data_IF_602150421437
#
_entry.id   IF_602150421437
#
_cell.length_a   1.000
_cell.length_b   1.000
_cell.length_c   1.000
_cell.angle_alpha   90.00
_cell.angle_beta   90.00
_cell.angle_gamma   90.00
#
_symmetry.space_group_name_H-M   'P 1'
#
loop_
_entity.id
_entity.type
_entity.pdbx_description
1 polymer ?
#
# COMPACT_ATOMS: atom_id res chain seq x y z
N UNK A 1 -68.51 -35.09 -6.56
CA UNK A 1 -68.04 -36.62 -7.02
C UNK A 1 -66.93 -36.25 -7.99
N UNK A 2 -66.04 -36.10 -7.52
CA UNK A 2 -64.71 -37.34 -7.01
C UNK A 2 -64.48 -38.63 -7.71
N UNK A 3 -62.69 -38.17 -8.25
CA UNK A 3 -62.47 -39.36 -8.74
C UNK A 3 -61.51 -39.07 -9.62
N UNK A 4 -60.35 -38.61 -9.93
CA UNK A 4 -58.98 -39.15 -9.30
C UNK A 4 -58.38 -39.35 -10.81
N UNK A 5 -57.35 -38.92 -11.45
CA UNK A 5 -56.07 -38.45 -10.88
C UNK A 5 -55.43 -39.38 -10.24
N UNK A 6 -54.91 -40.60 -11.46
CA UNK A 6 -54.12 -41.61 -10.71
C UNK A 6 -52.69 -42.00 -12.09
N UNK A 7 -52.57 -41.33 -13.15
CA UNK A 7 -51.43 -41.39 -13.64
C UNK A 7 -50.49 -40.76 -13.81
N UNK A 8 -50.45 -39.38 -12.77
CA UNK A 8 -49.30 -38.14 -13.21
C UNK A 8 -48.67 -37.67 -11.96
N UNK A 9 -48.38 -39.10 -11.02
CA UNK A 9 -47.91 -38.99 -10.14
C UNK A 9 -46.24 -39.86 -9.71
N UNK A 10 -46.10 -40.43 -10.32
CA UNK A 10 -44.90 -41.32 -10.69
C UNK A 10 -43.71 -40.88 -11.52
N UNK A 11 -43.88 -40.05 -12.31
CA UNK A 11 -42.63 -39.44 -13.56
C UNK A 11 -41.93 -38.35 -12.30
N UNK A 12 -42.85 -37.36 -11.55
CA UNK A 12 -42.05 -36.19 -10.59
C UNK A 12 -40.85 -36.90 -9.86
N UNK A 13 -41.21 -37.86 -9.12
CA UNK A 13 -40.16 -38.02 -8.27
C UNK A 13 -38.67 -38.44 -8.90
N UNK A 14 -38.22 -38.66 -9.58
CA UNK A 14 -36.96 -39.26 -10.26
C UNK A 14 -36.52 -38.04 -10.91
N UNK A 15 -37.02 -36.98 -10.57
CA UNK A 15 -36.42 -35.46 -11.04
C UNK A 15 -35.42 -34.44 -10.03
N UNK A 16 -35.41 -35.03 -8.91
CA UNK A 16 -35.35 -34.18 -7.84
C UNK A 16 -33.75 -34.62 -7.11
N UNK A 17 -33.26 -35.94 -7.34
CA UNK A 17 -32.00 -36.77 -6.77
C UNK A 17 -31.05 -36.57 -7.90
N UNK A 18 -30.68 -36.01 -9.09
CA UNK A 18 -29.64 -35.63 -9.29
C UNK A 18 -28.91 -34.91 -8.75
N UNK A 19 -27.92 -34.98 -7.98
CA UNK A 19 -26.55 -34.19 -7.65
C UNK A 19 -26.14 -32.96 -8.81
N UNK A 20 -26.38 -32.18 -9.04
CA UNK A 20 -25.55 -30.97 -9.99
C UNK A 20 -24.08 -31.52 -10.04
N UNK A 21 -23.57 -31.63 -10.78
CA UNK A 21 -21.74 -31.92 -11.20
C UNK A 21 -21.28 -30.56 -11.12
N UNK A 22 -22.10 -29.48 -10.56
CA UNK A 22 -21.47 -28.30 -10.52
C UNK A 22 -21.06 -27.27 -9.38
N UNK A 23 -21.26 -28.02 -8.30
CA UNK A 23 -20.98 -28.23 -7.23
C UNK A 23 -19.32 -28.75 -6.64
N UNK A 24 -18.97 -29.86 -6.99
CA UNK A 24 -17.72 -30.51 -6.89
C UNK A 24 -16.80 -29.42 -7.80
N UNK A 25 -17.02 -28.62 -8.64
CA UNK A 25 -15.95 -27.85 -9.13
C UNK A 25 -15.42 -27.06 -8.40
N UNK A 26 -16.35 -26.25 -7.81
CA UNK A 26 -16.02 -25.41 -6.11
C UNK A 26 -14.81 -25.46 -5.01
N UNK A 27 -14.58 -26.75 -5.04
CA UNK A 27 -13.63 -26.97 -3.80
C UNK A 27 -12.59 -27.69 -4.30
N UNK A 28 -11.80 -27.24 -5.09
CA UNK A 28 -10.43 -27.82 -5.65
C UNK A 28 -9.62 -26.54 -5.98
N UNK A 29 -9.84 -25.25 -6.25
CA UNK A 29 -9.23 -24.08 -6.29
C UNK A 29 -8.52 -23.22 -5.34
N UNK A 30 -8.65 -23.56 -4.22
CA UNK A 30 -8.45 -22.65 -2.77
C UNK A 30 -6.88 -23.48 -1.84
N UNK A 31 -5.98 -24.06 -2.72
CA UNK A 31 -4.96 -23.67 -2.01
C UNK A 31 -4.15 -22.40 -2.21
N UNK A 32 -5.00 -21.48 -0.89
CA UNK A 32 -3.69 -20.18 -1.02
C UNK A 32 -2.58 -21.31 0.07
N UNK A 33 -1.72 -21.19 -0.94
CA UNK A 33 -0.24 -21.27 -0.03
C UNK A 33 -0.59 -20.30 0.89
N UNK A 34 -0.44 -20.23 2.05
CA UNK A 34 0.04 -18.77 3.11
C UNK A 34 1.70 -19.31 3.07
N UNK A 35 2.32 -18.33 2.16
CA UNK A 35 3.85 -18.01 2.15
C UNK A 35 3.97 -17.61 3.26
N UNK A 36 3.66 -17.89 4.36
CA UNK A 36 4.53 -17.25 5.42
C UNK A 36 5.72 -16.39 4.69
N UNK A 37 5.77 -14.79 5.32
CA UNK A 37 6.80 -14.19 5.01
C UNK A 37 7.97 -14.53 4.90
N UNK A 38 8.57 -15.18 4.27
CA UNK A 38 10.12 -15.76 4.71
C UNK A 38 10.84 -15.29 4.73
N UNK A 39 12.06 -14.53 4.75
CA UNK A 39 13.17 -13.62 4.59
C UNK A 39 14.12 -14.12 3.91
N UNK A 40 14.03 -15.67 4.07
CA UNK A 40 15.17 -16.26 2.69
C UNK A 40 14.40 -17.16 1.99
N UNK A 41 14.53 -18.04 1.18
CA UNK A 41 14.51 -19.08 0.01
C UNK A 41 15.12 -19.99 1.20
N UNK A 42 14.63 -21.58 0.91
CA UNK A 42 15.91 -22.69 0.98
C UNK A 42 17.07 -22.79 0.24
N UNK A 43 17.01 -22.22 -0.75
CA UNK A 43 18.06 -22.41 -1.61
C UNK A 43 19.05 -21.24 -1.16
N UNK A 44 18.56 -19.85 -0.57
CA UNK A 44 19.31 -19.14 -0.23
C UNK A 44 19.82 -19.25 1.26
N UNK A 45 19.33 -20.15 2.30
CA UNK A 45 19.43 -20.49 3.48
C UNK A 45 20.79 -21.58 2.96
N UNK A 46 20.67 -22.61 1.94
CA UNK A 46 21.64 -23.66 1.78
C UNK A 46 23.34 -23.61 1.31
N UNK A 47 23.04 -21.81 0.47
CA UNK A 47 23.90 -21.27 0.02
C UNK A 47 25.04 -20.43 1.09
N UNK A 48 24.38 -19.98 2.24
CA UNK A 48 24.71 -19.25 3.13
C UNK A 48 25.89 -18.60 3.58
N UNK A 49 25.62 -17.87 2.63
CA UNK A 49 26.37 -16.84 2.55
C UNK A 49 25.96 -15.07 3.27
N UNK A 50 26.17 -15.38 4.48
CA UNK A 50 25.87 -14.42 5.54
C UNK A 50 25.67 -13.09 5.58
N UNK A 51 27.06 -12.82 4.95
CA UNK A 51 27.67 -11.49 4.50
C UNK A 51 27.07 -11.05 3.76
N UNK A 52 26.82 -11.56 2.56
CA UNK A 52 25.89 -11.00 1.86
C UNK A 52 24.61 -10.33 2.23
N UNK A 53 24.08 -11.86 2.91
CA UNK A 53 22.24 -11.73 3.13
C UNK A 53 22.69 -10.27 4.12
N UNK A 54 23.38 -10.31 4.83
CA UNK A 54 23.35 -9.26 6.25
C UNK A 54 24.02 -7.91 5.38
N UNK A 55 24.46 -8.10 3.97
CA UNK A 55 24.88 -6.29 3.14
C UNK A 55 23.32 -6.11 2.61
N UNK A 56 22.74 -6.93 2.11
CA UNK A 56 21.32 -6.61 1.59
C UNK A 56 20.26 -6.19 2.77
N UNK A 57 20.06 -6.70 4.06
CA UNK A 57 19.57 -6.10 5.02
C UNK A 57 20.20 -4.88 5.80
N UNK A 58 21.54 -4.50 5.69
CA UNK A 58 21.98 -3.33 5.98
C UNK A 58 21.60 -1.96 4.86
N UNK A 59 21.54 -2.53 3.67
CA UNK A 59 21.30 -1.89 2.47
C UNK A 59 19.56 -1.09 2.97
N UNK A 60 18.91 -2.29 2.97
CA UNK A 60 17.60 -1.81 3.62
C UNK A 60 17.01 -0.96 4.83
N UNK A 61 18.26 -0.90 5.73
CA UNK A 61 18.06 -0.22 6.64
C UNK A 61 17.47 -1.85 7.94
N UNK A 62 17.10 -2.55 7.55
CA UNK A 62 16.92 -3.31 9.03
C UNK A 62 17.66 -3.58 9.69
N UNK A 63 16.81 -3.80 11.47
CA UNK A 63 17.09 -4.08 12.57
C UNK A 63 17.86 -5.06 13.28
N UNK A 64 18.40 -5.33 13.66
CA UNK A 64 19.51 -6.28 14.17
C UNK A 64 18.72 -7.76 14.75
N UNK A 65 17.27 -7.66 14.71
CA UNK A 65 16.18 -8.55 15.18
C UNK A 65 15.64 -9.43 13.50
N UNK A 66 16.02 -8.51 12.77
CA UNK A 66 15.77 -9.62 11.13
C UNK A 66 16.57 -10.84 11.29
N UNK A 67 17.95 -10.98 11.82
CA UNK A 67 18.46 -12.06 11.81
C UNK A 67 17.55 -13.50 12.34
N UNK A 68 16.85 -12.83 13.91
CA UNK A 68 15.84 -14.06 14.15
C UNK A 68 15.11 -14.76 13.44
N UNK A 69 14.09 -13.45 12.21
CA UNK A 69 13.17 -14.36 11.20
C UNK A 69 14.22 -14.55 10.21
N UNK A 70 15.46 -14.26 9.65
CA UNK A 70 16.37 -15.60 8.72
C UNK A 70 16.72 -16.86 9.48
N UNK A 71 16.77 -16.82 10.40
CA UNK A 71 16.92 -18.26 11.65
C UNK A 71 15.68 -19.13 11.65
N UNK A 72 14.85 -18.47 11.75
CA UNK A 72 13.17 -19.22 11.44
C UNK A 72 13.16 -19.51 10.46
N UNK A 73 13.33 -19.06 8.99
CA UNK A 73 13.38 -19.10 7.90
C UNK A 73 13.94 -20.49 7.47
N UNK A 74 15.35 -20.29 7.79
CA UNK A 74 16.14 -21.42 7.57
C UNK A 74 16.59 -22.83 8.48
N UNK A 75 15.54 -22.81 9.16
CA UNK A 75 15.43 -23.87 10.43
C UNK A 75 14.76 -25.23 9.77
N UNK A 76 14.16 -24.70 8.63
CA UNK A 76 13.20 -25.87 8.00
C UNK A 76 14.48 -26.24 6.43
N UNK A 77 15.43 -26.14 6.50
CA UNK A 77 16.60 -26.69 5.89
C UNK A 77 17.79 -27.10 6.97
N UNK A 78 17.12 -26.58 8.20
CA UNK A 78 19.01 -27.06 9.20
C UNK A 78 19.90 -26.09 9.26
N UNK A 79 19.43 -25.29 8.49
CA UNK A 79 20.73 -24.24 8.33
C UNK A 79 20.80 -23.00 9.62
N UNK A 80 21.77 -22.92 10.54
CA UNK A 80 22.13 -21.54 11.33
C UNK A 80 22.51 -20.64 10.75
N UNK A 81 22.34 -19.27 11.26
CA UNK A 81 23.05 -17.82 10.94
C UNK A 81 24.31 -17.75 11.30
N UNK A 82 25.24 -17.35 10.48
CA UNK A 82 26.51 -17.40 11.05
C UNK A 82 26.40 -15.53 11.76
N UNK A 83 26.17 -15.53 12.81
CA UNK A 83 26.36 -13.30 13.13
C UNK A 83 26.98 -12.75 12.75
N UNK A 84 28.33 -13.46 12.73
CA UNK A 84 29.47 -12.62 12.88
C UNK A 84 30.10 -12.25 11.59
N UNK A 85 29.48 -12.93 10.46
CA UNK A 85 29.55 -13.11 9.00
C UNK A 85 28.37 -11.51 8.52
N UNK A 86 26.76 -12.27 8.71
CA UNK A 86 26.11 -10.99 9.10
C UNK A 86 25.97 -9.31 9.21
N UNK A 87 26.40 -9.84 10.63
CA UNK A 87 26.59 -8.32 11.37
C UNK A 87 27.58 -7.62 10.50
N UNK A 88 29.03 -7.55 9.82
CA UNK A 88 29.91 -7.50 9.40
C UNK A 88 29.43 -6.85 7.89
N UNK A 89 28.57 -7.61 7.28
CA UNK A 89 28.17 -7.46 5.81
C UNK A 89 26.88 -6.67 6.35
N UNK A 90 26.14 -6.19 7.29
CA UNK A 90 25.15 -5.16 7.60
C UNK A 90 26.04 -4.06 7.69
N UNK A 91 26.51 -4.42 8.26
CA UNK A 91 27.65 -2.48 8.84
C UNK A 91 28.09 -2.34 7.73
N UNK A 92 28.37 -2.87 6.52
CA UNK A 92 28.45 -2.45 5.29
C UNK A 92 28.01 -1.95 4.22
N UNK A 93 26.56 -2.61 4.55
CA UNK A 93 25.14 -2.17 3.88
C UNK A 93 24.47 -1.15 4.47
N UNK A 94 24.79 -0.58 5.80
CA UNK A 94 24.08 0.58 6.54
C UNK A 94 25.05 1.61 5.89
N UNK A 95 26.20 1.23 5.61
CA UNK A 95 27.08 2.87 5.20
C UNK A 95 26.05 2.98 3.61
N UNK A 96 25.61 2.53 3.02
CA UNK A 96 24.49 3.19 1.70
C UNK A 96 23.05 3.51 2.79
N UNK A 97 22.63 2.96 3.60
CA UNK A 97 21.19 3.01 4.12
C UNK A 97 21.07 4.85 4.83
N UNK A 98 22.29 4.77 5.54
CA UNK A 98 22.66 5.79 6.63
C UNK A 98 23.26 7.18 5.57
N UNK A 99 22.95 7.52 4.89
CA UNK A 99 23.17 8.63 3.85
C UNK A 99 21.85 9.83 4.18
N UNK A 100 22.60 11.21 3.83
CA UNK A 100 21.48 12.50 3.87
C UNK A 100 20.61 12.18 2.94
N UNK A 101 21.04 11.66 1.68
CA UNK A 101 20.12 11.68 0.46
C UNK A 101 19.22 10.38 0.43
N UNK A 102 19.31 9.25 1.06
CA UNK A 102 18.95 8.49 1.34
C UNK A 102 17.76 8.59 2.58
N UNK A 103 18.05 9.13 3.37
CA UNK A 103 17.30 9.84 4.28
C UNK A 103 15.68 10.63 4.22
N UNK A 104 16.20 11.59 3.05
CA UNK A 104 15.27 12.13 2.70
C UNK A 104 14.44 11.19 1.45
N UNK A 105 14.97 10.91 0.88
CA UNK A 105 14.26 9.70 0.08
C UNK A 105 13.19 8.52 0.97
N UNK A 106 13.68 8.51 1.63
CA UNK A 106 12.72 7.44 2.87
C UNK A 106 11.76 8.00 2.96
N UNK A 107 11.79 9.65 3.78
CA UNK A 107 11.14 10.99 4.11
C UNK A 107 10.30 11.11 2.56
N UNK A 108 10.40 11.58 1.97
CA UNK A 108 9.24 11.61 0.51
C UNK A 108 8.55 10.50 0.22
N UNK A 109 9.24 9.37 0.82
CA UNK A 109 8.15 8.07 0.44
C UNK A 109 6.85 8.03 1.90
N UNK A 110 7.07 8.92 2.77
CA UNK A 110 6.16 8.77 3.41
C UNK A 110 6.70 7.87 4.40
N UNK A 111 7.58 7.48 4.81
CA UNK A 111 8.66 6.84 5.89
C UNK A 111 9.57 7.48 6.94
N UNK A 112 9.09 7.41 7.76
CA UNK A 112 10.44 7.23 9.23
C UNK A 112 11.76 6.79 8.65
N UNK A 113 12.88 7.59 9.18
CA UNK A 113 13.98 6.56 8.98
C UNK A 113 14.25 5.48 9.86
N UNK A 114 14.32 4.43 9.65
CA UNK A 114 15.06 3.45 10.96
C UNK A 114 16.40 3.73 11.55
N UNK A 115 16.04 3.66 12.69
CA UNK A 115 16.87 4.08 13.80
C UNK A 115 18.36 3.05 14.10
N UNK A 116 18.84 2.41 12.76
CA UNK A 116 20.12 1.63 12.92
C UNK A 116 21.52 2.39 12.19
N UNK A 117 21.30 4.14 12.17
CA UNK A 117 22.39 5.13 12.01
C UNK A 117 23.27 4.94 13.56
N UNK A 118 24.57 5.50 12.82
CA UNK A 118 25.66 5.92 14.21
C UNK A 118 24.77 7.06 14.34
N UNK A 119 25.07 7.05 15.63
CA UNK A 119 24.59 7.93 17.00
C UNK A 119 25.35 9.72 16.50
N UNK A 120 26.14 9.82 15.68
CA UNK A 120 27.22 10.72 15.22
C UNK A 120 26.23 11.45 14.10
N UNK A 121 25.66 10.89 13.31
CA UNK A 121 25.27 11.41 12.20
C UNK A 121 23.29 11.57 12.50
N UNK A 122 23.02 11.28 13.55
CA UNK A 122 21.06 11.16 14.11
C UNK A 122 20.62 12.28 13.50
N UNK A 123 20.88 13.37 14.58
CA UNK A 123 20.39 14.91 14.23
C UNK A 123 20.58 15.05 12.82
N UNK A 124 21.56 15.07 12.00
CA UNK A 124 21.39 15.26 10.12
C UNK A 124 20.71 14.37 9.40
N UNK A 125 20.53 12.99 9.84
CA UNK A 125 19.92 12.32 9.07
C UNK A 125 18.34 12.07 9.20
N UNK A 126 18.33 12.79 10.74
CA UNK A 126 16.65 12.56 10.82
C UNK A 126 15.83 14.29 10.53
N UNK A 127 16.94 15.60 10.35
CA UNK A 127 16.41 16.70 9.23
C UNK A 127 16.57 16.68 7.83
N UNK A 128 16.98 15.43 6.94
CA UNK A 128 16.66 15.30 5.90
C UNK A 128 15.68 14.49 6.17
N UNK A 129 15.20 13.61 6.90
CA UNK A 129 14.23 12.46 6.73
C UNK A 129 13.05 13.36 6.96
N UNK A 130 12.92 14.37 7.95
CA UNK A 130 11.93 15.14 8.27
C UNK A 130 11.66 16.07 6.90
N UNK A 131 12.26 16.33 6.56
CA UNK A 131 12.47 17.33 4.95
C UNK A 131 11.63 16.51 3.85
N UNK A 132 12.16 15.39 3.63
CA UNK A 132 11.28 14.54 3.23
C UNK A 132 9.93 14.28 3.66
N UNK A 133 9.42 13.88 4.58
CA UNK A 133 8.35 14.10 5.25
C UNK A 133 7.57 15.03 5.19
N UNK A 134 7.74 16.30 4.99
CA UNK A 134 7.05 17.38 5.05
C UNK A 134 6.74 17.52 3.49
N UNK A 135 7.79 17.23 2.62
CA UNK A 135 7.76 16.82 1.18
C UNK A 135 6.27 15.98 1.00
N UNK A 136 6.19 14.94 1.21
CA UNK A 136 5.51 13.60 0.92
C UNK A 136 3.85 14.38 1.99
N UNK A 137 3.93 14.90 2.73
CA UNK A 137 2.74 15.38 2.94
C UNK A 137 1.75 16.67 2.44
N UNK A 138 2.69 17.49 1.88
CA UNK A 138 2.38 18.51 0.91
C UNK A 138 2.19 17.65 -0.76
N UNK A 139 2.69 16.45 -1.28
CA UNK A 139 2.38 15.94 -2.57
C UNK A 139 0.91 15.26 -2.60
N UNK A 140 0.97 14.77 -1.34
CA UNK A 140 0.05 13.70 -0.90
C UNK A 140 -1.27 14.65 -0.54
N UNK A 141 -1.21 15.74 -0.27
CA UNK A 141 -2.08 17.23 -0.30
C UNK A 141 -2.66 17.49 -1.91
N UNK A 142 -1.50 17.95 -1.92
CA UNK A 142 -1.88 17.90 -3.99
C UNK A 142 -2.54 17.21 -4.75
N UNK A 143 -2.07 15.64 -4.40
CA UNK A 143 -2.91 15.09 -5.29
C UNK A 143 -4.46 14.42 -4.29
N UNK A 144 -4.80 14.48 -3.46
CA UNK A 144 -6.15 14.68 -3.02
C UNK A 144 -6.76 16.05 -3.63
N UNK A 145 -6.12 17.33 -3.26
CA UNK A 145 -7.03 18.41 -3.92
C UNK A 145 -7.10 18.17 -5.25
N UNK A 146 -6.00 17.67 -6.09
CA UNK A 146 -6.39 17.28 -7.39
C UNK A 146 -8.06 16.10 -8.19
N UNK A 147 -8.04 15.32 -6.81
CA UNK A 147 -9.25 14.33 -7.38
C UNK A 147 -10.25 14.52 -6.81
N UNK A 148 -10.16 15.83 -5.69
CA UNK A 148 -11.65 16.73 -5.14
C UNK A 148 -11.76 17.50 -6.66
N UNK A 149 -11.04 18.52 -6.93
CA UNK A 149 -11.71 19.39 -8.02
C UNK A 149 -11.84 18.58 -9.11
N UNK A 150 -11.48 17.38 -9.70
CA UNK A 150 -11.94 16.42 -10.95
C UNK A 150 -13.44 16.11 -10.42
N UNK A 151 -13.99 15.36 -9.07
CA UNK A 151 -15.28 15.31 -8.90
C UNK A 151 -15.98 16.22 -8.64
N UNK A 152 -15.65 17.55 -8.25
CA UNK A 152 -16.40 18.39 -7.97
C UNK A 152 -16.63 19.02 -9.54
N UNK A 153 -16.02 18.92 -10.34
CA UNK A 153 -15.98 19.83 -11.98
C UNK A 153 -16.97 18.47 -12.60
N UNK A 154 -16.79 17.20 -12.32
CA UNK A 154 -17.86 15.92 -12.78
C UNK A 154 -19.09 16.28 -12.58
N UNK A 155 -18.97 16.61 -10.81
CA UNK A 155 -20.39 16.80 -10.24
C UNK A 155 -21.33 17.92 -10.81
N UNK A 156 -20.51 19.54 -10.63
CA UNK A 156 -20.78 20.62 -11.49
C UNK A 156 -21.18 20.62 -12.82
N UNK A 157 -20.16 20.14 -13.72
CA UNK A 157 -20.91 19.80 -15.21
C UNK A 157 -22.15 19.00 -15.29
N UNK A 158 -22.48 17.94 -14.50
CA UNK A 158 -23.58 17.18 -14.98
C UNK A 158 -24.70 17.85 -14.23
N UNK A 159 -24.61 18.85 -13.44
CA UNK A 159 -26.08 19.34 -12.57
C UNK A 159 -25.83 21.02 -13.91
N UNK A 160 -24.90 21.35 -14.01
CA UNK A 160 -25.54 22.03 -15.06
C UNK A 160 -25.87 21.83 -16.67
N UNK A 161 -25.85 20.71 -16.50
CA UNK A 161 -26.40 19.85 -17.98
C UNK A 161 -27.68 19.47 -17.86
N UNK A 162 -28.14 19.65 -16.03
CA UNK A 162 -29.73 19.38 -16.10
C UNK A 162 -29.96 17.94 -15.68
N UNK A 163 -28.28 17.28 -15.47
CA UNK A 163 -28.56 15.76 -14.32
C UNK A 163 -29.16 15.98 -12.81
N UNK A 164 -30.14 15.66 -12.80
CA UNK A 164 -30.45 15.93 -11.12
C UNK A 164 -29.97 15.05 -10.21
N UNK A 165 -29.00 14.18 -10.29
CA UNK A 165 -28.17 13.47 -9.41
C UNK A 165 -28.46 12.98 -8.28
N UNK A 166 -30.07 12.20 -8.08
CA UNK A 166 -30.59 11.98 -7.27
C UNK A 166 -31.06 13.06 -6.15
N UNK A 167 -31.21 14.83 -6.49
CA UNK A 167 -31.66 15.47 -6.06
C UNK A 167 -33.24 15.30 -5.91
N UNK A 168 -33.82 15.94 -4.99
CA UNK A 168 -35.51 15.60 -5.31
C UNK A 168 -36.11 16.72 -5.92
N UNK A 169 -35.91 18.29 -5.74
CA UNK A 169 -35.97 18.85 -6.28
C UNK A 169 -34.96 19.70 -7.29
N UNK A 170 -35.25 21.07 -8.12
CA UNK A 170 -34.40 21.34 -8.51
C UNK A 170 -33.82 22.51 -7.84
N UNK A 171 -34.25 23.22 -6.86
CA UNK A 171 -34.15 24.04 -5.53
C UNK A 171 -32.94 23.47 -4.93
N UNK A 172 -33.29 22.71 -4.42
CA UNK A 172 -31.55 21.35 -4.07
C UNK A 172 -30.64 21.45 -4.79
N UNK A 173 -31.07 20.96 -6.10
CA UNK A 173 -29.82 21.09 -7.16
C UNK A 173 -29.19 22.32 -7.48
N UNK A 174 -30.04 22.99 -7.70
CA UNK A 174 -28.91 24.62 -7.77
C UNK A 174 -28.75 25.13 -6.35
N UNK A 175 -29.06 24.47 -5.22
CA UNK A 175 -28.10 25.08 -3.81
C UNK A 175 -26.87 24.08 -4.29
N UNK A 176 -26.47 22.88 -4.35
CA UNK A 176 -25.62 22.06 -4.68
C UNK A 176 -24.84 22.93 -5.46
N UNK A 177 -25.25 23.12 -6.59
CA UNK A 177 -24.18 23.87 -7.79
C UNK A 177 -23.85 25.08 -7.03
N UNK A 178 -24.39 26.12 -6.17
CA UNK A 178 -23.59 27.07 -5.84
C UNK A 178 -22.96 26.73 -4.62
N UNK A 179 -22.90 25.76 -3.70
CA UNK A 179 -21.91 25.22 -2.97
C UNK A 179 -20.56 24.79 -3.47
N UNK A 180 -20.96 23.62 -4.90
CA UNK A 180 -19.96 23.30 -5.24
C UNK A 180 -18.80 24.34 -6.22
N UNK A 181 -19.71 25.59 -6.60
CA UNK A 181 -18.86 26.71 -7.22
C UNK A 181 -17.41 26.87 -6.41
N UNK A 182 -18.09 27.09 -5.18
CA UNK A 182 -17.71 27.27 -3.80
C UNK A 182 -15.91 26.86 -3.20
N UNK A 183 -16.78 25.31 -3.36
CA UNK A 183 -15.75 24.24 -3.07
C UNK A 183 -14.61 24.46 -4.47
N UNK A 184 -14.72 24.21 -5.20
CA UNK A 184 -13.48 24.24 -6.56
C UNK A 184 -12.95 25.28 -6.21
N UNK A 185 -13.35 26.33 -6.39
CA UNK A 185 -12.78 27.80 -5.85
C UNK A 185 -11.53 27.52 -4.62
N UNK A 186 -12.06 27.18 -3.61
CA UNK A 186 -11.33 26.80 -2.17
C UNK A 186 -10.50 25.75 -2.55
N UNK A 187 -10.62 24.73 -3.28
CA UNK A 187 -9.58 23.43 -3.82
C UNK A 187 -8.41 24.15 -4.47
N UNK A 188 -9.05 24.70 -5.76
CA UNK A 188 -8.03 25.19 -6.47
C UNK A 188 -7.06 26.02 -5.57
N UNK A 189 -7.79 26.98 -4.72
CA UNK A 189 -6.70 28.20 -3.84
C UNK A 189 -5.61 27.31 -2.97
N UNK A 190 -6.32 26.63 -2.43
CA UNK A 190 -5.15 25.82 -1.46
C UNK A 190 -4.17 24.24 -2.46
N UNK A 191 -4.83 24.17 -3.66
CA UNK A 191 -4.20 23.53 -4.73
C UNK A 191 -2.75 24.15 -5.13
N UNK A 192 -3.30 25.61 -5.30
CA UNK A 192 -2.34 26.35 -6.35
C UNK A 192 -0.80 27.02 -4.94
N UNK A 193 -1.35 26.97 -3.62
CA UNK A 193 -0.67 27.03 -2.59
C UNK A 193 0.00 25.89 -1.85
N UNK A 194 -0.16 24.93 -2.35
CA UNK A 194 0.65 23.44 -1.83
C UNK A 194 1.75 22.85 -3.00
N UNK A 195 1.08 23.37 -4.00
CA UNK A 195 2.35 23.63 -5.27
C UNK A 195 3.44 24.41 -5.34
N UNK A 196 2.55 25.95 -4.96
CA UNK A 196 4.21 27.11 -4.43
C UNK A 196 4.93 26.09 -3.42
N UNK A 197 4.43 26.11 -1.98
CA UNK A 197 5.17 24.69 -1.14
C UNK A 197 6.24 24.03 -1.46
N UNK A 198 5.44 23.07 -2.39
CA UNK A 198 6.30 21.95 -3.32
C UNK A 198 7.86 22.42 -3.73
N UNK A 199 7.25 23.75 -4.46
CA UNK A 199 8.01 24.13 -5.75
C UNK A 199 9.54 25.02 -4.48
N UNK A 200 9.26 25.71 -3.46
CA UNK A 200 10.14 25.96 -2.49
C UNK A 200 10.91 25.40 -1.69
N UNK A 201 9.83 24.17 -1.73
CA UNK A 201 10.90 23.04 -0.63
C UNK A 201 11.81 22.37 -1.69
N UNK A 202 12.03 21.69 -2.63
CA UNK A 202 12.59 21.54 -3.95
C UNK A 202 13.66 22.39 -3.88
N UNK A 203 13.47 23.80 -4.32
CA UNK A 203 14.57 24.33 -4.23
C UNK A 203 15.03 24.46 -3.12
N UNK A 204 15.09 24.71 -1.77
CA UNK A 204 15.91 24.60 -0.73
C UNK A 204 16.60 23.26 -0.53
N UNK A 205 16.25 22.16 -0.95
CA UNK A 205 17.01 20.82 -1.20
C UNK A 205 17.61 20.20 -2.31
N UNK A 206 17.88 21.25 -2.78
CA UNK A 206 19.32 21.37 -4.00
C UNK A 206 20.83 21.48 -3.25
N UNK A 207 21.05 19.67 -2.77
CA UNK A 207 22.49 19.68 -2.53
C UNK A 207 23.48 19.53 -3.81
#
# INVERSE_FOLDING_TARGET
>A
MFGLESIAIEEVIMRQFAPRPSLMLALLGSIVLLSSCATLSKQECLVGDWQAIGYNDGVVGYQSDRLASHAKACAKASVAPNYLAWERGRQLGLKQYCTTSNAYNVGRRGRQLNNVCPITLANTLQTANQKGLDYYTLDSQLDKDKRLIAAYQEEFDQLESGAMLDFANEKEARARLLSLADELRKAKRRMNTTQRQLEALNQSNRY
#
